data_IF_129697727436
#
_entry.id   IF_129697727436
#
_cell.length_a   1.000
_cell.length_b   1.000
_cell.length_c   1.000
_cell.angle_alpha   90.00
_cell.angle_beta   90.00
_cell.angle_gamma   90.00
#
_symmetry.space_group_name_H-M   'P 1'
#
loop_
_entity.id
_entity.type
_entity.pdbx_description
1 polymer ?
#
# COMPACT_ATOMS: atom_id res chain seq x y z
N UNK A 1 -5.22 -8.35 -2.82
CA UNK A 1 -5.49 -9.45 -1.08
C UNK A 1 -6.72 -8.70 -0.87
N UNK A 2 -8.14 -9.69 -0.64
CA UNK A 2 -9.42 -8.99 0.32
C UNK A 2 -8.65 -8.72 1.51
N UNK A 3 -9.74 -7.72 2.40
CA UNK A 3 -9.79 -7.40 3.48
C UNK A 3 -10.38 -8.22 4.18
N UNK A 4 -10.25 -9.11 4.25
CA UNK A 4 -10.99 -10.44 4.93
C UNK A 4 -10.33 -11.03 5.91
N UNK A 5 -11.10 -11.02 7.15
CA UNK A 5 -10.08 -11.45 8.49
C UNK A 5 -9.00 -12.64 7.92
N UNK A 6 -9.61 -13.91 7.52
CA UNK A 6 -8.39 -14.69 7.02
C UNK A 6 -7.12 -14.48 6.83
N UNK A 7 -6.93 -13.16 5.94
CA UNK A 7 -6.04 -12.60 5.12
C UNK A 7 -5.38 -11.97 6.12
N UNK A 8 -5.88 -11.11 7.00
CA UNK A 8 -5.57 -10.22 7.77
C UNK A 8 -4.66 -10.39 8.94
N UNK A 9 -5.51 -12.21 9.59
CA UNK A 9 -4.47 -12.80 10.53
C UNK A 9 -3.39 -13.21 10.02
N UNK A 10 -3.25 -13.84 8.35
CA UNK A 10 -1.97 -13.85 8.32
C UNK A 10 -0.72 -12.70 7.94
N UNK A 11 -1.60 -11.74 7.80
CA UNK A 11 -0.62 -10.31 7.77
C UNK A 11 -0.20 -9.90 9.64
N UNK A 12 -1.27 -9.72 10.16
CA UNK A 12 -0.60 -9.89 11.35
C UNK A 12 0.41 -10.77 12.05
N UNK A 13 0.16 -12.14 11.76
CA UNK A 13 1.10 -13.19 12.20
C UNK A 13 2.53 -12.54 11.36
N UNK A 14 2.52 -12.68 10.33
CA UNK A 14 4.11 -11.67 9.80
C UNK A 14 4.62 -10.40 10.93
N UNK A 15 3.45 -9.42 11.14
CA UNK A 15 4.22 -8.48 11.63
C UNK A 15 4.24 -8.94 12.96
N UNK A 16 4.27 -10.19 13.54
CA UNK A 16 4.64 -10.10 14.80
C UNK A 16 6.32 -10.68 14.88
N UNK A 17 6.98 -10.81 13.60
CA UNK A 17 8.45 -11.11 13.68
C UNK A 17 9.08 -9.68 13.17
N UNK A 18 9.93 -9.02 13.61
CA UNK A 18 10.07 -7.59 13.17
C UNK A 18 11.52 -7.64 11.98
N UNK A 19 11.57 -8.81 11.58
CA UNK A 19 12.77 -9.41 10.89
C UNK A 19 12.10 -9.39 9.24
N UNK A 20 11.01 -10.21 9.23
CA UNK A 20 10.02 -10.88 8.44
C UNK A 20 9.19 -10.04 7.23
N UNK A 21 8.91 -8.35 7.91
CA UNK A 21 8.31 -7.23 7.47
C UNK A 21 8.98 -6.27 7.12
N UNK A 22 8.35 -4.93 6.82
CA UNK A 22 8.42 -3.56 6.71
C UNK A 22 7.43 -2.47 6.52
N UNK A 23 6.79 -1.84 7.80
CA UNK A 23 5.94 -0.69 7.53
C UNK A 23 5.92 -0.08 7.17
N UNK A 24 5.24 1.01 6.22
CA UNK A 24 5.90 1.82 5.28
C UNK A 24 4.55 3.04 5.44
N UNK A 25 4.42 3.95 5.35
CA UNK A 25 3.75 5.03 5.51
C UNK A 25 3.78 5.97 4.44
N UNK A 26 2.82 5.95 3.31
CA UNK A 26 2.96 6.46 1.95
C UNK A 26 2.13 8.00 2.11
N UNK A 27 3.10 8.67 2.27
CA UNK A 27 1.97 10.15 1.83
C UNK A 27 2.24 10.80 0.40
N UNK A 28 1.25 11.26 0.00
CA UNK A 28 0.97 12.08 -1.38
C UNK A 28 2.44 13.10 -0.91
N UNK A 29 3.03 13.35 -2.43
CA UNK A 29 3.78 14.49 -2.81
C UNK A 29 3.84 15.37 -3.75
N UNK A 30 5.20 16.32 -3.90
CA UNK A 30 4.30 17.31 -4.93
C UNK A 30 5.73 18.13 -4.98
N UNK A 31 5.82 19.15 -6.30
CA UNK A 31 7.02 20.04 -6.25
C UNK A 31 6.62 21.22 -5.52
N UNK A 32 5.02 21.26 -5.07
CA UNK A 32 4.60 23.07 -4.69
C UNK A 32 3.37 22.76 -3.99
N UNK A 33 2.82 23.56 -3.59
CA UNK A 33 1.74 23.32 -2.70
C UNK A 33 0.42 22.83 -3.64
N UNK A 34 0.47 23.80 -4.94
CA UNK A 34 -0.78 23.30 -5.60
C UNK A 34 -0.66 21.80 -6.03
N UNK A 35 0.86 21.33 -6.26
CA UNK A 35 1.19 19.61 -7.09
C UNK A 35 0.61 18.67 -5.92
N UNK A 36 0.90 19.65 -4.47
CA UNK A 36 0.99 18.77 -3.33
C UNK A 36 -0.79 18.15 -3.17
N UNK A 37 -1.60 19.78 -3.26
CA UNK A 37 -2.91 19.24 -3.59
C UNK A 37 -3.39 18.21 -4.79
N UNK A 38 -3.12 18.57 -5.60
CA UNK A 38 -3.40 17.39 -6.79
C UNK A 38 -2.97 15.73 -6.93
N UNK A 39 -1.99 15.78 -6.38
CA UNK A 39 -1.06 14.82 -6.07
C UNK A 39 -2.02 13.97 -4.56
N UNK A 40 -2.79 15.19 -3.49
CA UNK A 40 -3.81 14.45 -2.54
C UNK A 40 -5.01 13.94 -3.01
N UNK A 41 -5.94 14.88 -4.09
CA UNK A 41 -6.92 14.85 -4.40
C UNK A 41 -7.19 13.32 -5.94
N UNK A 42 -5.70 13.29 -6.43
CA UNK A 42 -5.75 12.05 -7.18
C UNK A 42 -5.40 10.53 -6.77
N UNK A 43 -4.30 10.94 -5.35
CA UNK A 43 -4.47 9.65 -4.14
C UNK A 43 -5.72 9.15 -3.73
N UNK A 44 -6.33 10.13 -3.01
CA UNK A 44 -7.65 10.05 -3.24
C UNK A 44 -8.84 9.33 -4.05
N UNK A 45 -8.96 10.06 -4.77
CA UNK A 45 -10.05 9.31 -5.65
C UNK A 45 -9.24 8.14 -6.93
N UNK A 46 -7.76 8.16 -7.03
CA UNK A 46 -7.64 6.62 -8.03
C UNK A 46 -7.08 5.49 -6.90
N UNK A 47 -6.84 5.93 -5.68
CA UNK A 47 -6.30 4.60 -4.92
C UNK A 47 -7.25 4.55 -3.82
N UNK A 48 -7.16 5.52 -2.56
CA UNK A 48 -7.97 5.38 -1.84
C UNK A 48 -9.03 4.75 -1.94
N UNK A 49 -10.52 5.57 -2.45
CA UNK A 49 -11.64 5.85 -2.66
C UNK A 49 -11.56 4.09 -3.62
N UNK A 50 -10.75 3.61 -4.94
CA UNK A 50 -11.00 2.48 -5.32
C UNK A 50 -10.56 1.39 -4.55
N UNK A 51 -9.82 1.38 -3.86
CA UNK A 51 -9.49 0.17 -2.81
C UNK A 51 -10.52 0.25 -1.58
N UNK A 52 -10.70 0.85 -1.35
CA UNK A 52 -11.88 0.75 0.02
C UNK A 52 -13.25 0.33 -0.78
N UNK A 53 -13.50 1.11 -2.02
CA UNK A 53 -14.38 0.44 -2.62
C UNK A 53 -14.39 -1.48 -2.59
N UNK A 54 -13.51 -1.23 -3.50
CA UNK A 54 -12.98 -3.22 -3.83
C UNK A 54 -12.88 -4.08 -2.35
N UNK A 55 -12.45 -3.20 -1.42
CA UNK A 55 -12.58 -4.03 0.66
C UNK A 55 -11.00 -4.85 0.30
N UNK A 56 -10.28 -4.31 -0.28
CA UNK A 56 -8.82 -4.72 -0.57
C UNK A 56 -7.77 -4.37 -0.76
N UNK A 57 -6.85 -4.75 -0.47
CA UNK A 57 -5.05 -4.07 -0.42
C UNK A 57 -4.55 -4.34 -1.80
N UNK A 58 -4.01 -3.24 -2.67
CA UNK A 58 -3.49 -3.41 -3.31
C UNK A 58 -1.75 -4.45 -3.27
N UNK A 59 -1.77 -5.36 -4.06
CA UNK A 59 0.06 -6.07 -4.03
C UNK A 59 0.49 -5.74 -5.32
N UNK A 60 1.78 -5.50 -4.92
CA UNK A 60 2.84 -5.04 -5.85
C UNK A 60 3.87 -5.81 -5.45
N UNK A 61 4.25 -6.78 -6.29
CA UNK A 61 5.81 -7.60 -6.51
C UNK A 61 6.82 -7.46 -7.26
N UNK A 62 7.87 -6.73 -5.99
CA UNK A 62 8.94 -6.20 -6.80
C UNK A 62 9.98 -7.67 -6.50
N UNK A 63 10.76 -7.91 -7.93
CA UNK A 63 11.82 -8.48 -7.62
C UNK A 63 12.43 -8.61 -6.82
N UNK A 64 13.75 -8.98 -6.51
CA UNK A 64 15.65 -8.36 -5.63
C UNK A 64 16.01 -8.24 -6.82
N UNK A 65 16.99 -6.83 -6.44
CA UNK A 65 17.80 -6.20 -7.46
C UNK A 65 18.66 -7.58 -8.06
N UNK A 66 18.88 -7.81 -8.90
CA UNK A 66 19.79 -9.12 -9.77
C UNK A 66 19.25 -10.64 -9.06
N UNK A 67 18.10 -11.02 -8.63
CA UNK A 67 17.45 -12.02 -8.69
C UNK A 67 16.45 -11.87 -10.01
N UNK A 68 16.61 -12.95 -11.07
CA UNK A 68 15.46 -13.51 -11.81
C UNK A 68 14.39 -14.17 -11.03
N UNK A 69 13.47 -13.97 -11.53
CA UNK A 69 12.80 -14.94 -10.78
C UNK A 69 12.51 -16.23 -11.43
#
# INVERSE_FOLDING_TARGET
MRLEASQLEGVARRMMVESDYCLLLALPCGRDQEDVVNQTESLKAAFISYLQAKQAAGIINVPNPGSNQ
#
